data_IF_783917526656
#
_entry.id   IF_783917526656
#
_cell.length_a   1.000
_cell.length_b   1.000
_cell.length_c   1.000
_cell.angle_alpha   90.00
_cell.angle_beta   90.00
_cell.angle_gamma   90.00
#
_symmetry.space_group_name_H-M   'P 1'
#
loop_
_entity.id
_entity.type
_entity.pdbx_description
1 polymer ?
#
# COMPACT_ATOMS: atom_id res chain seq x y z
N UNK A 1 -38.10 18.72 -38.10
CA UNK A 1 -37.13 19.21 -37.00
C UNK A 1 -37.52 19.12 -35.88
N UNK A 2 -38.64 17.98 -34.93
CA UNK A 2 -38.73 17.43 -34.26
C UNK A 2 -37.78 16.47 -33.63
N UNK A 3 -38.03 15.20 -34.89
CA UNK A 3 -36.55 13.96 -35.35
C UNK A 3 -35.39 14.44 -34.70
N UNK A 4 -34.90 15.93 -35.08
CA UNK A 4 -33.57 16.39 -34.89
C UNK A 4 -33.02 16.37 -33.74
N UNK A 5 -33.97 17.11 -32.58
CA UNK A 5 -33.98 17.36 -31.37
C UNK A 5 -33.98 15.50 -30.68
N UNK A 6 -34.66 14.63 -31.11
CA UNK A 6 -34.93 13.35 -30.53
C UNK A 6 -33.45 12.65 -30.82
N UNK A 7 -33.12 12.62 -31.85
CA UNK A 7 -31.89 12.20 -32.09
C UNK A 7 -30.58 12.82 -31.33
N UNK A 8 -30.59 13.88 -30.95
CA UNK A 8 -29.28 14.65 -30.57
C UNK A 8 -29.56 14.45 -29.03
N UNK A 9 -30.72 13.97 -28.53
CA UNK A 9 -30.99 14.16 -26.74
C UNK A 9 -30.18 12.60 -26.43
N UNK A 10 -31.42 11.27 -27.84
CA UNK A 10 -29.93 10.34 -27.81
C UNK A 10 -28.83 9.92 -27.61
N UNK A 11 -28.67 10.59 -28.57
CA UNK A 11 -26.86 10.50 -28.45
C UNK A 11 -25.82 11.33 -27.15
N UNK A 12 -26.74 12.47 -27.03
CA UNK A 12 -26.11 13.16 -25.51
C UNK A 12 -26.19 12.20 -24.25
N UNK A 13 -27.24 11.48 -24.05
CA UNK A 13 -27.81 10.15 -23.13
C UNK A 13 -26.59 9.11 -23.23
N UNK A 14 -26.40 8.51 -24.38
CA UNK A 14 -25.31 7.95 -24.67
C UNK A 14 -23.93 7.93 -24.46
N UNK A 15 -23.86 9.11 -24.76
CA UNK A 15 -22.52 10.10 -24.41
C UNK A 15 -22.35 10.02 -22.77
N UNK A 16 -23.18 10.37 -22.41
CA UNK A 16 -23.27 10.87 -20.77
C UNK A 16 -23.19 9.23 -20.09
N UNK A 17 -24.00 7.81 -20.56
CA UNK A 17 -23.94 7.06 -19.98
C UNK A 17 -22.40 6.38 -20.37
N UNK A 18 -22.00 6.37 -21.27
CA UNK A 18 -20.59 5.90 -21.65
C UNK A 18 -19.88 6.51 -20.56
N UNK A 19 -19.55 7.75 -20.78
CA UNK A 19 -18.88 8.62 -19.65
C UNK A 19 -19.02 8.18 -18.57
N UNK A 20 -19.81 7.43 -17.95
CA UNK A 20 -20.45 7.41 -16.35
C UNK A 20 -19.60 5.83 -16.01
N UNK A 21 -19.89 5.14 -17.20
CA UNK A 21 -19.27 3.72 -17.25
C UNK A 21 -18.16 3.89 -17.35
N UNK A 22 -17.22 4.58 -18.25
CA UNK A 22 -15.97 4.86 -17.84
C UNK A 22 -14.89 5.25 -16.58
N UNK A 23 -15.78 6.39 -16.02
CA UNK A 23 -15.35 7.08 -14.66
C UNK A 23 -15.69 5.76 -13.91
N UNK A 24 -16.55 4.85 -13.39
CA UNK A 24 -16.89 4.09 -12.98
C UNK A 24 -15.61 2.69 -12.78
N UNK A 25 -15.38 2.25 -13.97
CA UNK A 25 -14.25 1.53 -14.15
C UNK A 25 -12.97 2.10 -13.72
N UNK A 26 -12.53 3.20 -14.48
CA UNK A 26 -11.41 4.06 -13.96
C UNK A 26 -11.76 4.50 -12.45
N UNK A 27 -12.64 4.36 -11.65
CA UNK A 27 -12.63 4.52 -9.76
C UNK A 27 -12.40 3.18 -8.80
N UNK A 28 -13.05 1.98 -10.09
CA UNK A 28 -12.43 0.52 -9.74
C UNK A 28 -11.33 0.08 -9.97
N UNK A 29 -10.69 0.67 -10.86
CA UNK A 29 -9.20 0.44 -10.79
C UNK A 29 -8.65 0.91 -9.71
N UNK A 30 -8.68 2.08 -9.76
CA UNK A 30 -7.69 3.14 -8.86
C UNK A 30 -8.29 2.28 -7.29
N UNK A 31 -9.38 1.69 -7.03
CA UNK A 31 -9.85 1.14 -5.56
C UNK A 31 -8.97 -0.39 -5.53
N UNK A 32 -8.68 -0.92 -6.85
CA UNK A 32 -7.54 -2.08 -6.48
C UNK A 32 -6.31 -2.01 -6.65
N UNK A 33 -6.46 -0.87 -7.19
CA UNK A 33 -4.71 -0.43 -6.85
C UNK A 33 -4.43 -0.27 -5.22
N UNK A 34 -4.96 0.83 -5.01
CA UNK A 34 -5.02 1.12 -3.13
C UNK A 34 -5.20 -0.09 -2.54
N UNK A 35 -6.14 -1.18 -2.89
CA UNK A 35 -6.26 -2.45 -2.22
C UNK A 35 -4.84 -3.41 -2.34
N UNK A 36 -4.03 -2.89 -3.64
CA UNK A 36 -2.82 -3.59 -3.98
C UNK A 36 -1.32 -3.23 -3.16
N UNK A 37 -1.77 -1.81 -3.08
CA UNK A 37 -0.65 -0.72 -2.39
C UNK A 37 -0.31 -1.49 -0.98
N UNK A 38 -2.14 -1.04 -0.27
CA UNK A 38 -1.69 -1.90 1.25
C UNK A 38 -1.63 -2.83 1.15
N UNK A 39 -2.04 -3.98 0.68
CA UNK A 39 -1.23 -5.26 0.90
C UNK A 39 -0.06 -5.36 0.99
N UNK A 40 0.89 -4.53 -0.31
CA UNK A 40 2.43 -4.22 -0.11
C UNK A 40 3.14 -4.09 1.10
N UNK A 41 2.90 -2.97 1.41
CA UNK A 41 2.71 -2.21 2.65
C UNK A 41 2.74 -3.18 4.05
N UNK A 42 1.98 -3.96 4.15
CA UNK A 42 1.49 -5.20 5.35
C UNK A 42 2.83 -5.87 4.72
N UNK A 43 2.96 -6.65 3.83
CA UNK A 43 3.67 -7.47 3.30
C UNK A 43 5.12 -6.93 3.84
N UNK A 44 4.97 -6.14 3.40
CA UNK A 44 6.93 -5.07 3.59
C UNK A 44 6.71 -5.16 4.93
N UNK A 45 5.92 -4.62 6.35
CA UNK A 45 5.93 -4.64 7.46
C UNK A 45 6.30 -6.31 7.93
N UNK A 46 5.38 -7.01 7.52
CA UNK A 46 5.99 -8.66 7.99
C UNK A 46 7.28 -9.10 7.83
N UNK A 47 7.69 -8.76 6.88
CA UNK A 47 9.39 -8.86 6.26
C UNK A 47 10.27 -8.09 7.57
N UNK A 48 10.01 -6.74 7.60
CA UNK A 48 10.60 -5.93 8.68
C UNK A 48 10.69 -6.46 9.53
N UNK A 49 9.78 -6.93 10.33
CA UNK A 49 9.44 -7.30 11.34
C UNK A 49 10.21 -9.06 11.66
N UNK A 50 10.25 -10.19 10.49
CA UNK A 50 10.69 -11.04 10.57
C UNK A 50 12.42 -10.75 10.83
N UNK A 51 12.91 -9.74 9.88
CA UNK A 51 14.37 -9.56 9.77
C UNK A 51 14.62 -8.68 11.35
N UNK A 52 14.22 -8.20 11.42
CA UNK A 52 14.41 -7.44 13.02
C UNK A 52 14.52 -8.56 14.12
N UNK A 53 13.21 -10.02 13.78
CA UNK A 53 13.83 -10.69 15.11
C UNK A 53 14.93 -11.75 14.65
N UNK A 54 15.32 -11.99 13.40
CA UNK A 54 16.31 -12.80 13.43
C UNK A 54 17.78 -11.82 13.51
N UNK A 55 17.66 -10.61 13.66
CA UNK A 55 18.95 -10.07 13.70
C UNK A 55 19.29 -9.92 14.84
N UNK A 56 18.26 -10.11 15.83
CA UNK A 56 18.19 -10.33 17.01
C UNK A 56 18.85 -11.56 17.62
N UNK A 57 18.77 -13.11 17.12
CA UNK A 57 19.27 -14.38 17.18
C UNK A 57 20.62 -14.32 16.65
N UNK A 58 21.08 -13.42 15.40
CA UNK A 58 22.24 -13.45 14.99
C UNK A 58 23.43 -12.87 15.43
N UNK A 59 24.46 -13.36 15.50
CA UNK A 59 25.60 -12.27 16.41
C UNK A 59 26.15 -10.80 15.73
N UNK A 60 25.84 -10.71 14.06
CA UNK A 60 25.56 -9.55 13.71
C UNK A 60 25.30 -9.25 12.90
N UNK A 61 24.90 -8.23 12.11
CA UNK A 61 23.83 -7.79 10.76
C UNK A 61 24.50 -8.71 9.85
N UNK A 62 26.50 -8.63 9.92
CA UNK A 62 26.69 -9.49 8.42
C UNK A 62 26.31 -10.60 8.21
N UNK A 63 26.43 -11.13 9.45
CA UNK A 63 26.02 -12.49 9.15
C UNK A 63 25.01 -13.22 8.91
N UNK A 64 24.08 -12.48 9.23
CA UNK A 64 22.54 -12.76 8.63
C UNK A 64 22.54 -11.98 7.31
N UNK A 65 23.23 -10.65 6.60
CA UNK A 65 23.43 -10.42 5.60
C UNK A 65 24.09 -11.48 4.31
N UNK A 66 24.71 -12.62 4.92
CA UNK A 66 25.55 -13.66 4.19
C UNK A 66 24.67 -14.62 4.08
N UNK A 67 23.54 -15.04 4.87
CA UNK A 67 22.75 -16.36 5.11
C UNK A 67 20.87 -15.82 4.14
N UNK A 68 21.05 -14.42 3.86
CA UNK A 68 19.74 -14.13 3.54
C UNK A 68 19.76 -13.35 1.93
N UNK A 69 18.88 -13.05 1.25
CA UNK A 69 19.12 -11.94 -0.32
C UNK A 69 19.36 -10.41 0.35
N UNK A 70 19.25 -10.25 1.68
CA UNK A 70 19.26 -8.86 2.02
C UNK A 70 20.71 -8.47 1.97
N UNK A 71 20.92 -7.38 1.73
CA UNK A 71 22.69 -6.90 2.32
C UNK A 71 22.05 -6.03 3.48
N UNK A 72 23.43 -5.89 4.08
CA UNK A 72 23.65 -5.13 5.22
C UNK A 72 22.41 -3.83 5.57
N UNK A 73 23.06 -3.01 4.50
CA UNK A 73 21.78 -1.79 4.14
C UNK A 73 20.55 -1.87 4.67
N UNK A 74 19.85 -2.84 3.83
CA UNK A 74 18.81 -3.56 3.43
C UNK A 74 17.95 -4.08 4.91
N UNK A 75 19.14 -4.90 5.45
CA UNK A 75 18.68 -5.45 6.90
C UNK A 75 18.90 -4.46 7.93
N UNK A 76 19.87 -3.37 8.07
CA UNK A 76 19.40 -2.20 9.19
C UNK A 76 18.34 -1.03 8.45
N UNK A 77 17.41 -1.02 7.19
CA UNK A 77 16.72 -0.59 6.83
C UNK A 77 15.44 -0.82 7.66
N UNK A 78 15.45 -2.40 7.79
CA UNK A 78 14.20 -3.12 7.67
C UNK A 78 14.35 -3.13 9.61
N UNK A 79 15.30 -3.47 10.18
CA UNK A 79 15.26 -2.90 11.58
C UNK A 79 14.70 -1.54 11.88
N UNK A 80 14.94 -0.63 11.53
CA UNK A 80 14.41 0.52 11.30
C UNK A 80 13.25 1.01 11.05
N UNK A 81 12.72 0.54 10.17
CA UNK A 81 11.49 -0.20 10.32
C UNK A 81 10.44 -0.55 11.03
N UNK A 82 11.10 -1.38 11.40
CA UNK A 82 10.00 -2.16 12.32
C UNK A 82 9.93 -1.25 14.09
N UNK A 83 11.10 -1.08 14.41
CA UNK A 83 11.09 0.03 14.94
C UNK A 83 10.36 1.16 15.03
N UNK A 84 10.58 2.01 13.84
CA UNK A 84 9.49 3.06 13.90
C UNK A 84 7.62 2.60 13.63
N UNK A 85 7.61 1.37 13.15
CA UNK A 85 6.19 0.56 13.93
C UNK A 85 5.83 0.56 14.68
N UNK A 86 6.57 -0.10 15.49
CA UNK A 86 6.65 -0.38 16.92
C UNK A 86 6.22 0.93 17.64
N UNK A 87 7.32 2.22 17.30
CA UNK A 87 6.78 3.52 18.16
C UNK A 87 5.79 4.17 17.63
N UNK A 88 5.21 3.78 16.93
CA UNK A 88 3.78 4.41 16.42
C UNK A 88 2.67 3.73 17.15
N UNK A 89 2.74 2.05 17.12
CA UNK A 89 1.87 1.36 17.50
C UNK A 89 1.90 1.87 19.47
N UNK A 90 2.64 1.90 19.99
CA UNK A 90 2.83 2.26 21.33
C UNK A 90 2.12 3.28 21.85
N UNK A 91 0.96 3.15 22.25
CA UNK A 91 -0.44 3.97 22.82
C UNK A 91 0.52 5.01 23.65
N UNK A 92 0.30 6.31 23.94
CA UNK A 92 1.17 7.38 24.76
C UNK A 92 0.56 6.94 25.72
N UNK A 93 1.65 6.50 26.83
CA UNK A 93 1.45 5.68 28.42
C UNK A 93 1.77 7.48 28.99
N UNK A 94 0.45 8.22 29.32
CA UNK A 94 0.36 9.31 30.10
C UNK A 94 0.73 9.29 30.81
N UNK A 95 2.01 10.30 31.78
CA UNK A 95 2.28 10.26 32.88
C UNK A 95 1.25 10.50 34.01
N UNK A 96 1.05 9.83 34.36
CA UNK A 96 -0.10 9.57 35.91
C UNK A 96 0.77 10.88 37.10
N UNK A 97 0.33 11.89 36.83
CA UNK A 97 0.78 12.70 37.70
C UNK A 97 -0.21 12.24 39.37
#
# INVERSE_FOLDING_TARGET
MQERRRRLRERQEHERQEVRRRQQAQKAALTDLDSAVARLDDARSAVAASVARAAEVFPSTEALAELTPFDVREVRAYQRLHRRAEAAAAPESAPVG
#
